data_IF_247589217022
#
_entry.id   IF_247589217022
#
_cell.length_a   1.000
_cell.length_b   1.000
_cell.length_c   1.000
_cell.angle_alpha   90.00
_cell.angle_beta   90.00
_cell.angle_gamma   90.00
#
_symmetry.space_group_name_H-M   'P 1'
#
loop_
_entity.id
_entity.type
_entity.pdbx_description
1 polymer ?
#
# COMPACT_ATOMS: atom_id res chain seq x y z
N UNK A 1 10.95 -3.94 -16.13
CA UNK A 1 9.51 -3.38 -15.67
C UNK A 1 9.03 -4.69 -14.73
N UNK A 2 9.30 -5.67 -14.97
CA UNK A 2 9.27 -7.08 -14.21
C UNK A 2 10.52 -7.79 -13.47
N UNK A 3 11.49 -6.93 -13.65
CA UNK A 3 13.09 -7.21 -12.77
C UNK A 3 13.06 -6.74 -11.64
N UNK A 4 12.15 -6.80 -10.92
CA UNK A 4 12.34 -6.23 -9.37
C UNK A 4 11.05 -6.60 -8.84
N UNK A 5 10.34 -8.07 -8.36
CA UNK A 5 9.17 -8.27 -7.76
C UNK A 5 8.23 -7.73 -6.79
N UNK A 6 10.28 -7.09 -5.61
CA UNK A 6 9.66 -6.64 -4.71
C UNK A 6 9.80 -4.69 -4.36
N UNK A 7 9.95 -4.54 -5.42
CA UNK A 7 10.22 -3.18 -5.48
C UNK A 7 8.75 -2.35 -5.20
N UNK A 8 7.41 -3.26 -5.60
CA UNK A 8 5.91 -2.63 -4.90
C UNK A 8 6.16 -2.69 -3.41
N UNK A 9 6.62 -4.08 -2.48
CA UNK A 9 6.84 -4.27 -0.89
C UNK A 9 7.51 -2.89 -0.73
N UNK A 10 9.08 -2.94 -1.16
CA UNK A 10 9.83 -1.56 -0.88
C UNK A 10 9.38 -0.23 -0.91
N UNK A 11 8.39 -0.06 -1.91
CA UNK A 11 7.64 1.61 -1.91
C UNK A 11 6.41 1.31 -0.77
N UNK A 12 5.85 0.38 -0.91
CA UNK A 12 4.83 0.17 0.38
C UNK A 12 5.57 0.38 1.97
N UNK A 13 6.70 0.08 2.10
CA UNK A 13 7.42 0.53 3.20
C UNK A 13 7.84 1.47 3.34
N UNK A 14 8.63 2.19 2.27
CA UNK A 14 9.17 3.36 2.46
C UNK A 14 7.69 4.23 2.41
N UNK A 15 6.80 4.27 2.26
CA UNK A 15 5.45 4.77 2.25
C UNK A 15 4.64 4.82 3.65
N UNK A 16 5.02 3.78 4.21
CA UNK A 16 4.53 3.77 5.43
C UNK A 16 5.36 4.37 6.79
N UNK A 17 6.49 4.95 6.61
CA UNK A 17 7.17 5.54 7.40
C UNK A 17 6.35 7.02 7.75
N UNK A 18 6.88 7.57 9.22
CA UNK A 18 6.14 8.42 9.62
C UNK A 18 6.18 9.83 8.68
N UNK A 19 5.42 10.68 8.66
CA UNK A 19 5.21 12.25 7.38
C UNK A 19 5.66 11.62 6.26
N UNK A 20 5.59 10.46 5.61
CA UNK A 20 5.91 10.49 4.50
C UNK A 20 4.06 10.70 3.52
N UNK A 21 3.02 9.73 4.35
CA UNK A 21 1.82 10.17 4.00
C UNK A 21 0.78 10.74 5.20
N UNK A 22 0.52 11.65 4.99
CA UNK A 22 -1.03 12.42 5.47
C UNK A 22 -1.35 11.72 7.08
N UNK A 23 -1.88 11.65 8.17
CA UNK A 23 -2.53 10.77 8.56
C UNK A 23 -3.92 10.34 8.50
N UNK A 24 -4.30 10.64 7.62
CA UNK A 24 -5.68 10.52 7.11
C UNK A 24 -5.97 10.33 5.55
N UNK A 25 -4.30 10.46 5.01
CA UNK A 25 -3.90 9.85 3.55
C UNK A 25 -4.19 8.56 3.04
N UNK A 26 -4.32 7.97 1.83
CA UNK A 26 -4.32 6.91 1.34
C UNK A 26 -3.31 6.78 0.22
N UNK A 27 -2.82 5.13 0.47
CA UNK A 27 -1.95 4.81 -0.60
C UNK A 27 -2.61 3.84 -1.43
N UNK A 28 -2.54 3.72 -3.00
CA UNK A 28 -3.22 2.94 -3.90
C UNK A 28 -2.39 2.68 -4.64
N UNK A 29 -2.19 1.08 -4.18
CA UNK A 29 -0.88 0.05 -4.95
C UNK A 29 -2.03 -0.54 -6.18
N UNK A 30 -1.16 -0.13 -7.68
CA UNK A 30 -2.00 -0.82 -8.70
C UNK A 30 -1.04 -1.78 -9.20
N UNK A 31 -1.30 -3.32 -8.86
CA UNK A 31 -0.71 -4.63 -9.26
C UNK A 31 -1.05 -5.44 -10.00
N UNK A 32 -0.60 -6.52 -10.07
CA UNK A 32 -1.00 -7.89 -11.15
C UNK A 32 -2.18 -8.66 -10.04
N UNK A 33 -2.93 -8.56 -10.88
CA UNK A 33 -4.17 -9.10 -9.83
C UNK A 33 -3.54 -11.03 -9.11
N UNK A 34 -2.76 -11.58 -9.02
CA UNK A 34 -1.78 -12.25 -8.10
C UNK A 34 -0.83 -11.90 -7.16
N UNK A 35 -0.44 -10.86 -7.55
CA UNK A 35 0.41 -9.95 -6.45
C UNK A 35 -0.42 -10.19 -5.06
N UNK A 36 -0.19 -11.01 -4.26
CA UNK A 36 -0.29 -10.83 -3.12
C UNK A 36 0.00 -9.63 -2.15
N UNK A 37 -0.82 -8.59 -1.57
CA UNK A 37 -0.33 -8.11 -0.41
C UNK A 37 -0.55 -8.35 0.82
N UNK A 38 0.35 -7.73 1.76
CA UNK A 38 0.10 -8.27 2.93
C UNK A 38 -1.41 -6.90 3.40
N UNK A 39 -2.01 -7.50 4.42
CA UNK A 39 -3.19 -6.35 4.95
C UNK A 39 -2.44 -5.30 5.58
N UNK A 40 -1.52 -5.49 6.14
CA UNK A 40 -0.64 -4.31 7.08
C UNK A 40 0.35 -3.91 6.31
N UNK A 41 0.77 -2.75 6.67
CA UNK A 41 2.37 -2.65 6.08
C UNK A 41 2.81 -1.57 6.87
N UNK A 42 3.70 -1.45 7.99
CA UNK A 42 3.69 -0.15 8.92
C UNK A 42 2.65 0.01 9.66
N UNK A 43 2.49 1.74 9.22
CA UNK A 43 1.41 2.23 9.18
C UNK A 43 0.12 2.40 8.39
N UNK A 44 0.92 1.46 7.34
CA UNK A 44 -0.49 1.25 6.51
C UNK A 44 -1.58 0.14 6.30
N UNK A 45 -2.70 0.57 6.61
CA UNK A 45 -3.78 -0.84 6.52
C UNK A 45 -4.74 -1.06 5.92
N UNK A 46 -4.47 -1.97 5.07
CA UNK A 46 -5.61 -2.25 3.72
C UNK A 46 -7.20 -2.20 4.26
N UNK A 47 -8.08 -1.79 3.89
CA UNK A 47 -9.33 -1.75 3.17
C UNK A 47 -9.66 -2.20 2.79
N UNK A 48 -9.31 -1.98 1.04
CA UNK A 48 -10.41 -2.39 0.22
C UNK A 48 -9.55 -3.27 -1.01
N UNK A 49 -10.15 -4.23 -2.16
CA UNK A 49 -9.07 -4.47 -2.68
C UNK A 49 -10.29 -4.68 -4.17
N UNK A 50 -9.85 -3.98 -4.94
CA UNK A 50 -10.95 -4.41 -6.44
C UNK A 50 -10.04 -4.53 -7.24
N UNK A 51 -10.83 -5.64 -8.14
CA UNK A 51 -10.05 -6.51 -9.38
C UNK A 51 -10.71 -6.17 -10.50
N UNK A 52 -10.19 -5.70 -11.64
CA UNK A 52 -10.35 -5.21 -13.33
C UNK A 52 -9.71 -5.74 -14.63
N UNK A 53 -10.65 -7.09 -14.60
CA UNK A 53 -9.25 -8.10 -15.65
C UNK A 53 -8.10 -8.27 -15.14
N UNK A 54 -7.16 -7.47 -15.48
CA UNK A 54 -5.73 -8.59 -15.03
C UNK A 54 -5.09 -7.51 -14.00
N UNK A 55 -5.47 -6.38 -13.71
CA UNK A 55 -4.97 -5.28 -12.75
C UNK A 55 -5.85 -5.50 -11.09
N UNK A 56 -5.04 -5.06 -10.10
CA UNK A 56 -5.77 -5.11 -8.98
C UNK A 56 -5.34 -3.63 -8.24
N UNK A 57 -6.14 -3.17 -7.64
CA UNK A 57 -6.06 -2.15 -7.19
C UNK A 57 -6.23 -2.44 -5.40
N UNK A 58 -5.01 -2.28 -4.84
CA UNK A 58 -4.77 -2.35 -2.81
C UNK A 58 -4.69 -0.83 -2.53
N UNK A 59 -6.16 -0.77 -1.75
CA UNK A 59 -6.45 1.10 -0.87
C UNK A 59 -5.89 0.76 0.90
N UNK A 60 -4.73 1.15 0.81
CA UNK A 60 -3.98 1.36 2.25
C UNK A 60 -4.80 3.00 2.93
N UNK A 61 -5.03 3.08 4.20
CA UNK A 61 -5.41 3.67 4.86
C UNK A 61 -3.97 4.26 6.05
N UNK A 62 -3.45 5.15 6.02
CA UNK A 62 -2.63 5.58 7.01
C UNK A 62 -3.39 5.42 8.68
N UNK A 63 -2.21 4.95 9.24
CA UNK A 63 -3.17 5.69 10.65
C UNK A 63 -2.73 6.94 10.98
N UNK A 64 -3.89 7.73 11.92
CA UNK A 64 -3.76 8.90 12.41
C UNK A 64 -2.97 8.55 13.10
N UNK A 65 -1.94 8.93 13.21
CA UNK A 65 -0.49 9.40 13.56
C UNK A 65 -0.82 9.83 15.11
N UNK A 66 -0.98 9.73 15.77
CA UNK A 66 -1.40 10.61 17.33
C UNK A 66 0.44 11.53 17.47
N UNK A 67 0.10 12.44 17.54
CA UNK A 67 1.29 13.24 17.85
C UNK A 67 1.81 13.20 19.14
N UNK A 68 3.32 12.25 18.86
CA UNK A 68 3.55 12.46 20.33
C UNK A 68 4.62 13.23 20.67
#
# INVERSE_FOLDING_TARGET
PYAEPDLLERALAALSEPGVVAADGWVVAKHFWRTGLPDEVGLLASQRHRRFGETALTFYRAAAQEER
#
